data_IF_183632781567
#
_entry.id   IF_183632781567
#
_cell.length_a   1.000
_cell.length_b   1.000
_cell.length_c   1.000
_cell.angle_alpha   90.00
_cell.angle_beta   90.00
_cell.angle_gamma   90.00
#
_symmetry.space_group_name_H-M   'P 1'
#
loop_
_entity.id
_entity.type
_entity.pdbx_description
1 polymer ?
#
# COMPACT_ATOMS: atom_id res chain seq x y z
N UNK A 1 87.51 -9.97 16.93
CA UNK A 1 86.52 -9.56 17.39
C UNK A 1 85.23 -8.51 17.48
N UNK A 2 84.33 -9.03 16.40
CA UNK A 2 83.98 -7.77 15.88
C UNK A 2 82.52 -7.56 16.95
N UNK A 3 82.30 -6.28 17.78
CA UNK A 3 81.79 -5.31 18.63
C UNK A 3 80.18 -5.54 17.68
N UNK A 4 79.24 -6.56 17.98
CA UNK A 4 77.53 -5.65 17.37
C UNK A 4 77.51 -4.76 17.70
N UNK A 5 77.12 -3.95 16.95
CA UNK A 5 76.59 -2.39 17.08
C UNK A 5 74.73 -2.99 17.30
N UNK A 6 74.23 -2.43 18.25
CA UNK A 6 73.45 -2.79 18.51
C UNK A 6 72.20 -1.68 17.03
N UNK A 7 71.09 -2.07 17.12
CA UNK A 7 70.72 -1.45 15.91
C UNK A 7 69.85 0.09 16.89
N UNK A 8 70.17 1.20 15.87
CA UNK A 8 69.52 2.27 16.59
C UNK A 8 67.81 1.95 16.58
N UNK A 9 67.22 2.36 17.80
CA UNK A 9 66.23 2.38 18.09
C UNK A 9 65.47 3.57 17.34
N UNK A 10 64.24 2.75 16.89
CA UNK A 10 63.11 3.43 15.84
C UNK A 10 62.35 4.64 17.05
N UNK A 11 63.00 5.66 16.32
CA UNK A 11 62.27 6.45 16.66
C UNK A 11 60.83 6.90 16.99
N UNK A 12 59.73 7.20 17.76
CA UNK A 12 58.55 6.76 18.08
C UNK A 12 58.05 8.24 17.24
N UNK A 13 57.50 7.85 16.27
CA UNK A 13 57.13 9.35 15.64
C UNK A 13 55.44 9.35 16.36
N UNK A 14 56.01 11.02 16.57
CA UNK A 14 55.07 11.62 17.65
C UNK A 14 53.68 11.91 16.99
N UNK A 15 52.83 10.99 17.26
CA UNK A 15 50.97 10.74 16.44
C UNK A 15 50.78 12.50 16.05
N UNK A 16 50.49 12.80 15.38
CA UNK A 16 50.11 14.12 14.85
C UNK A 16 48.79 14.30 15.00
N UNK A 17 48.32 15.17 16.12
CA UNK A 17 46.82 15.52 16.63
C UNK A 17 46.10 16.13 15.54
N UNK A 18 45.27 15.10 14.72
CA UNK A 18 44.20 15.11 13.91
C UNK A 18 42.87 16.41 14.72
N UNK A 19 43.04 17.87 14.36
CA UNK A 19 42.18 18.65 14.99
C UNK A 19 40.69 18.40 13.84
N UNK A 20 39.75 17.47 13.90
CA UNK A 20 38.68 17.29 13.14
C UNK A 20 37.81 18.62 13.13
N UNK A 21 37.80 19.68 12.17
CA UNK A 21 37.32 20.60 11.80
C UNK A 21 36.37 20.30 10.63
N UNK A 22 34.94 21.06 10.60
CA UNK A 22 33.87 20.88 10.51
C UNK A 22 34.44 21.51 8.46
N UNK A 23 34.33 20.68 7.74
CA UNK A 23 34.53 21.91 5.92
C UNK A 23 33.52 22.42 6.17
N UNK A 24 32.46 22.91 6.40
CA UNK A 24 31.49 23.90 6.13
C UNK A 24 31.04 24.19 7.75
N UNK A 25 31.38 25.58 7.97
CA UNK A 25 31.13 26.40 9.15
C UNK A 25 29.09 26.64 9.27
N UNK A 26 28.89 26.62 7.83
CA UNK A 26 27.32 27.17 7.89
C UNK A 26 26.42 26.58 7.12
N UNK A 27 25.29 26.37 8.25
CA UNK A 27 24.44 25.15 7.31
C UNK A 27 23.93 26.01 5.98
N UNK A 28 23.66 25.48 4.99
CA UNK A 28 22.92 25.79 3.41
C UNK A 28 21.29 26.06 3.74
N UNK A 29 21.09 27.52 3.56
CA UNK A 29 19.32 27.51 4.00
C UNK A 29 18.20 26.95 3.38
N UNK A 30 18.96 26.43 2.18
CA UNK A 30 18.05 25.16 1.37
C UNK A 30 17.97 23.84 1.53
N UNK A 31 18.32 23.76 2.57
CA UNK A 31 17.70 22.21 2.91
C UNK A 31 16.69 21.77 1.83
N UNK A 32 16.81 20.93 1.18
CA UNK A 32 15.57 20.41 0.34
C UNK A 32 15.49 18.99 0.61
N UNK A 33 15.32 18.56 2.15
CA UNK A 33 14.86 17.86 2.86
C UNK A 33 13.23 17.70 2.63
N UNK A 34 12.82 17.20 2.12
CA UNK A 34 11.19 16.83 1.85
C UNK A 34 11.14 15.58 2.94
N UNK A 35 10.53 15.50 4.11
CA UNK A 35 9.90 14.48 4.56
C UNK A 35 8.83 13.90 3.99
N UNK A 36 9.39 12.80 2.90
CA UNK A 36 8.34 11.96 2.19
C UNK A 36 7.82 11.23 3.17
N UNK A 37 6.25 11.64 4.07
CA UNK A 37 5.94 10.61 4.80
C UNK A 37 4.99 9.76 4.14
N UNK A 38 5.55 8.34 4.64
CA UNK A 38 5.59 7.45 3.76
C UNK A 38 4.23 6.73 3.87
N UNK A 39 3.46 7.35 4.53
CA UNK A 39 1.65 6.77 3.99
C UNK A 39 1.31 8.32 4.88
N UNK A 40 0.08 8.79 3.77
CA UNK A 40 -0.90 9.64 3.82
C UNK A 40 -0.49 11.29 4.13
N UNK A 41 -0.39 11.52 2.97
CA UNK A 41 -0.48 13.22 2.88
C UNK A 41 -1.43 13.45 1.81
N UNK A 42 -2.79 13.10 1.42
CA UNK A 42 -3.72 13.66 1.12
C UNK A 42 -4.38 14.60 1.67
N UNK A 43 -3.00 15.66 1.61
CA UNK A 43 -3.20 17.43 1.97
C UNK A 43 -4.01 17.88 0.73
N UNK A 44 -5.36 18.44 0.10
CA UNK A 44 -5.52 19.24 -0.99
C UNK A 44 -6.16 19.25 -1.93
N UNK A 45 -6.58 17.61 -2.00
CA UNK A 45 -8.28 17.39 -2.93
C UNK A 45 -9.03 16.66 -2.65
N UNK A 46 -10.21 17.40 -1.99
CA UNK A 46 -11.43 16.32 -1.66
C UNK A 46 -11.39 15.98 -3.16
N UNK A 47 -11.25 14.32 -2.63
CA UNK A 47 -11.78 13.85 -3.48
C UNK A 47 -13.37 13.18 -3.38
N UNK A 48 -13.98 13.62 -4.37
CA UNK A 48 -15.30 14.05 -4.39
C UNK A 48 -15.70 12.17 -3.56
N UNK A 49 -16.50 11.79 -2.62
CA UNK A 49 -17.26 10.80 -2.17
C UNK A 49 -17.10 9.28 -3.16
N UNK A 50 -15.90 8.81 -3.52
CA UNK A 50 -16.46 7.94 -4.51
C UNK A 50 -17.70 7.04 -4.69
N UNK A 51 -18.46 7.02 -5.61
CA UNK A 51 -20.06 6.62 -5.49
C UNK A 51 -19.61 5.06 -4.84
N UNK A 52 -20.46 5.06 -3.59
CA UNK A 52 -20.65 3.91 -3.63
C UNK A 52 -20.69 2.52 -4.65
N UNK A 53 -20.02 1.59 -4.33
CA UNK A 53 -20.27 0.18 -5.31
C UNK A 53 -21.28 0.14 -5.14
N UNK A 54 -22.38 0.59 -6.56
CA UNK A 54 -23.74 -0.24 -6.49
C UNK A 54 -23.59 -1.36 -6.17
N UNK A 55 -24.73 -2.05 -5.32
CA UNK A 55 -24.95 -2.78 -5.16
C UNK A 55 -25.74 -3.87 -6.43
N UNK A 56 -25.13 -5.30 -6.05
CA UNK A 56 -25.44 -5.97 -7.25
C UNK A 56 -27.12 -6.01 -7.76
N UNK A 57 -27.58 -4.95 -8.67
CA UNK A 57 -28.55 -5.11 -9.16
C UNK A 57 -29.23 -6.63 -9.69
N UNK A 58 -28.49 -7.53 -9.69
CA UNK A 58 -28.88 -9.00 -10.07
C UNK A 58 -28.53 -9.70 -9.03
N UNK A 59 -29.80 -10.88 -8.75
CA UNK A 59 -29.57 -11.87 -8.21
C UNK A 59 -29.22 -13.20 -9.03
N UNK A 60 -28.70 -14.48 -8.58
CA UNK A 60 -28.47 -15.47 -8.99
C UNK A 60 -29.67 -16.73 -8.25
N UNK A 61 -30.91 -16.86 -9.08
CA UNK A 61 -31.94 -17.27 -8.59
C UNK A 61 -31.65 -19.12 -9.37
N UNK A 62 -31.82 -19.96 -8.40
CA UNK A 62 -31.79 -21.55 -8.78
C UNK A 62 -33.53 -21.93 -9.17
N UNK A 63 -34.50 -22.30 -10.27
CA UNK A 63 -35.23 -22.79 -10.50
C UNK A 63 -35.53 -24.17 -9.56
N UNK A 64 -37.12 -24.42 -8.85
CA UNK A 64 -36.89 -25.52 -7.89
C UNK A 64 -37.24 -26.53 -8.47
N UNK A 65 -37.98 -26.60 -9.71
CA UNK A 65 -37.97 -27.76 -10.47
C UNK A 65 -37.03 -28.43 -12.33
N UNK A 66 -35.89 -27.35 -12.29
CA UNK A 66 -35.48 -27.80 -13.35
C UNK A 66 -34.12 -27.49 -12.75
N UNK A 67 -33.82 -26.30 -11.34
CA UNK A 67 -32.44 -26.70 -11.31
C UNK A 67 -31.47 -25.57 -12.29
N UNK A 68 -32.06 -24.56 -13.25
CA UNK A 68 -31.43 -23.81 -13.97
C UNK A 68 -31.12 -22.30 -13.28
N UNK A 69 -29.44 -22.01 -13.40
CA UNK A 69 -29.54 -20.68 -12.63
C UNK A 69 -29.49 -20.03 -13.26
N UNK A 70 -30.39 -19.01 -12.98
CA UNK A 70 -30.84 -17.55 -13.68
C UNK A 70 -30.48 -16.75 -13.03
N UNK A 71 -30.14 -14.99 -13.79
CA UNK A 71 -30.28 -13.78 -13.21
C UNK A 71 -31.32 -13.28 -13.11
N UNK A 72 -31.69 -13.17 -11.91
CA UNK A 72 -33.30 -11.97 -12.21
C UNK A 72 -32.86 -10.74 -11.52
N UNK A 73 -33.25 -9.71 -11.93
CA UNK A 73 -32.83 -8.43 -11.11
C UNK A 73 -33.68 -8.40 -9.21
N UNK A 74 -32.78 -7.48 -9.19
CA UNK A 74 -33.50 -7.31 -7.98
C UNK A 74 -34.69 -6.95 -7.44
N UNK A 75 -35.44 -7.45 -6.67
CA UNK A 75 -37.27 -7.53 -6.39
C UNK A 75 -37.10 -6.07 -5.47
N UNK A 76 -38.20 -4.99 -6.14
CA UNK A 76 -38.23 -3.93 -5.60
C UNK A 76 -39.46 -4.20 -4.37
N UNK A 77 -40.24 -5.31 -4.52
CA UNK A 77 -41.17 -5.69 -3.40
C UNK A 77 -40.73 -6.57 -2.59
N UNK A 78 -41.44 -6.77 -1.00
CA UNK A 78 -41.28 -8.08 -0.60
C UNK A 78 -42.13 -9.39 -1.23
N UNK A 79 -42.69 -9.31 -1.75
CA UNK A 79 -43.64 -10.21 -2.40
C UNK A 79 -43.23 -10.44 -3.74
N UNK A 80 -42.44 -11.28 -4.57
CA UNK A 80 -42.42 -11.71 -5.88
C UNK A 80 -42.51 -12.71 -6.67
N UNK A 81 -43.08 -13.01 -7.58
CA UNK A 81 -43.11 -14.19 -8.39
C UNK A 81 -42.06 -14.60 -9.46
N UNK A 82 -40.86 -15.41 -9.64
CA UNK A 82 -39.99 -15.32 -11.01
C UNK A 82 -40.58 -16.91 -11.91
N UNK A 83 -40.24 -16.02 -13.03
CA UNK A 83 -41.00 -17.39 -13.97
C UNK A 83 -39.65 -17.62 -14.33
N UNK A 84 -39.50 -19.20 -14.91
CA UNK A 84 -38.31 -19.81 -15.39
C UNK A 84 -38.67 -19.73 -16.78
N UNK A 85 -37.79 -19.40 -18.01
CA UNK A 85 -37.73 -19.50 -19.68
C UNK A 85 -37.34 -21.08 -19.82
N UNK A 86 -36.90 -21.63 -19.32
CA UNK A 86 -36.45 -23.07 -19.93
C UNK A 86 -38.34 -24.00 -19.30
N UNK A 87 -38.61 -23.67 -17.90
CA UNK A 87 -39.83 -24.92 -17.63
C UNK A 87 -41.02 -24.01 -17.63
N UNK A 88 -41.21 -22.59 -17.75
CA UNK A 88 -42.11 -22.29 -17.53
C UNK A 88 -42.88 -22.05 -16.05
N UNK A 89 -42.09 -22.25 -15.41
CA UNK A 89 -42.42 -22.77 -13.26
C UNK A 89 -42.56 -21.29 -12.83
N UNK A 90 -43.26 -21.10 -12.06
CA UNK A 90 -43.10 -19.44 -11.14
C UNK A 90 -42.86 -20.03 -9.90
N UNK A 91 -42.16 -19.83 -9.98
CA UNK A 91 -41.28 -19.92 -8.83
C UNK A 91 -41.45 -18.44 -7.13
N UNK A 92 -42.93 -18.46 -6.18
CA UNK A 92 -43.33 -17.42 -5.21
C UNK A 92 -42.78 -17.76 -3.99
N UNK A 93 -41.85 -16.05 -3.56
CA UNK A 93 -41.61 -15.85 -2.39
C UNK A 93 -42.29 -14.60 -1.92
N UNK A 94 -43.04 -14.91 -0.86
CA UNK A 94 -43.85 -14.32 0.07
C UNK A 94 -42.96 -13.72 1.15
#
# INVERSE_FOLDING_TARGET
MATKKAPPGKRKKKKRKIRLSLKSSKMKKTDSYTDQVGWSTDVGRTLGEKPKPKEPETIRHQCTLCGAIMKVPKPKKARYTISCPHCGHEDSFN
#
